data_IF_400072012590
#
_entry.id   IF_400072012590
#
_cell.length_a   1.000
_cell.length_b   1.000
_cell.length_c   1.000
_cell.angle_alpha   90.00
_cell.angle_beta   90.00
_cell.angle_gamma   90.00
#
_symmetry.space_group_name_H-M   'P 1'
#
loop_
_entity.id
_entity.type
_entity.pdbx_description
1 polymer ?
#
# COMPACT_ATOMS: atom_id res chain seq x y z
N UNK A 1 9.03 -9.68 -6.78
CA UNK A 1 8.62 -9.69 -5.02
C UNK A 1 9.22 -8.16 -4.23
N UNK A 2 8.40 -7.28 -3.76
CA UNK A 2 9.43 -6.04 -3.52
C UNK A 2 9.97 -6.59 -1.99
N UNK A 3 10.99 -5.77 -1.75
CA UNK A 3 11.72 -5.86 -0.73
C UNK A 3 11.29 -4.86 0.32
N UNK A 4 10.13 -5.10 1.81
CA UNK A 4 9.63 -3.47 1.84
C UNK A 4 9.83 -3.51 3.75
N UNK A 5 10.23 -3.01 3.98
CA UNK A 5 10.10 -3.15 5.62
C UNK A 5 8.78 -2.30 5.92
N UNK A 6 7.80 -3.22 6.96
CA UNK A 6 6.63 -2.66 7.02
C UNK A 6 6.73 -1.60 8.02
N UNK A 7 7.38 -1.08 8.84
CA UNK A 7 7.48 -0.58 9.45
C UNK A 7 8.06 1.13 8.70
N UNK A 8 8.31 1.15 7.58
CA UNK A 8 8.65 2.16 7.15
C UNK A 8 7.16 2.55 6.11
N UNK A 9 6.08 1.71 5.87
CA UNK A 9 5.20 2.08 4.66
C UNK A 9 4.33 3.21 4.87
N UNK A 10 4.62 3.83 6.02
CA UNK A 10 3.65 5.02 6.25
C UNK A 10 3.94 5.95 5.00
N UNK A 11 3.28 7.04 4.52
CA UNK A 11 3.51 7.68 3.07
C UNK A 11 4.73 7.24 2.04
N UNK A 12 4.52 5.87 2.22
CA UNK A 12 4.93 5.07 0.80
C UNK A 12 3.78 5.31 0.07
N UNK A 13 4.62 5.46 -1.75
CA UNK A 13 4.16 5.41 -2.85
C UNK A 13 4.22 4.09 -3.58
N UNK A 14 2.56 3.86 -3.98
CA UNK A 14 2.43 2.73 -4.65
C UNK A 14 1.52 2.92 -6.07
N UNK A 15 1.88 2.18 -7.05
CA UNK A 15 1.43 2.14 -8.52
C UNK A 15 0.96 0.72 -8.93
N UNK A 16 -0.24 0.58 -8.26
CA UNK A 16 -0.80 -0.43 -9.25
C UNK A 16 -0.62 -1.31 -10.80
N UNK A 17 -0.52 -2.33 -10.56
CA UNK A 17 0.14 -3.08 -12.34
C UNK A 17 -0.50 -3.26 -12.91
N UNK A 18 -1.81 -3.00 -12.57
CA UNK A 18 -3.31 -3.70 -12.96
C UNK A 18 -4.45 -2.68 -12.80
N UNK A 19 -4.26 -0.77 -12.81
CA UNK A 19 -4.90 -0.34 -12.61
C UNK A 19 -6.38 -0.47 -12.80
N UNK A 20 -7.48 -0.08 -11.69
CA UNK A 20 -9.03 -0.44 -11.62
C UNK A 20 -9.63 0.96 -11.90
N UNK A 21 -10.69 1.17 -12.33
CA UNK A 21 -11.61 2.50 -11.87
C UNK A 21 -10.40 3.75 -12.15
N UNK A 22 -9.64 3.45 -13.21
CA UNK A 22 -8.22 4.48 -13.48
C UNK A 22 -7.94 4.61 -11.75
N UNK A 23 -8.20 4.35 -10.85
CA UNK A 23 -6.68 4.03 -9.67
C UNK A 23 -5.89 3.55 -9.97
N UNK A 24 -4.60 4.52 -10.31
CA UNK A 24 -3.36 4.13 -10.84
C UNK A 24 -2.11 4.29 -9.72
N UNK A 25 -2.26 5.21 -8.81
CA UNK A 25 -1.43 6.00 -7.38
C UNK A 25 -1.96 5.17 -6.34
N UNK A 26 -1.34 5.27 -5.23
CA UNK A 26 -1.68 5.27 -4.09
C UNK A 26 -1.10 5.43 -2.99
N UNK A 27 -1.28 6.07 -1.89
CA UNK A 27 -0.14 6.15 -0.70
C UNK A 27 -0.80 5.32 0.18
N UNK A 28 0.16 5.01 1.18
CA UNK A 28 0.19 4.33 2.36
C UNK A 28 -0.37 5.25 3.43
N UNK A 29 -1.84 5.67 4.10
CA UNK A 29 -2.41 6.77 4.86
C UNK A 29 -1.97 6.01 6.31
N UNK A 30 -2.22 5.07 6.75
CA UNK A 30 -2.40 4.12 7.80
C UNK A 30 -1.43 3.34 8.09
N UNK A 31 -1.33 2.94 9.64
CA UNK A 31 -1.13 1.34 9.83
C UNK A 31 -1.25 0.72 10.88
N UNK A 32 -1.79 -0.31 10.76
CA UNK A 32 -2.16 -0.70 12.01
C UNK A 32 -1.50 -2.23 12.42
N UNK A 33 -1.73 -2.07 13.61
CA UNK A 33 -0.72 -2.76 14.59
C UNK A 33 -1.07 -3.40 15.88
N UNK A 34 -0.48 -4.57 15.53
CA UNK A 34 -1.22 -5.51 17.08
C UNK A 34 -0.10 -4.50 18.27
N UNK A 35 -0.60 -5.33 19.84
CA UNK A 35 -0.55 -4.78 20.84
C UNK A 35 1.31 -5.17 21.00
N UNK A 36 1.80 -5.72 20.31
CA UNK A 36 3.58 -6.17 20.47
C UNK A 36 4.39 -4.98 19.52
N UNK A 37 3.26 -3.86 18.65
CA UNK A 37 3.91 -3.05 17.52
C UNK A 37 3.94 -3.86 16.54
N UNK A 38 4.09 -5.17 15.83
CA UNK A 38 3.58 -5.40 14.51
C UNK A 38 2.69 -5.00 13.77
N UNK A 39 2.99 -4.97 12.87
CA UNK A 39 2.27 -4.26 11.26
C UNK A 39 1.34 -5.32 10.97
N UNK A 40 0.23 -4.98 10.74
CA UNK A 40 -0.25 -6.03 10.11
C UNK A 40 -0.83 -6.22 8.83
N UNK A 41 -1.80 -4.60 8.54
CA UNK A 41 -2.53 -4.09 7.60
C UNK A 41 -2.26 -2.62 7.20
N UNK A 42 -2.84 -2.07 6.16
CA UNK A 42 -2.46 -0.74 5.82
C UNK A 42 -3.90 -0.29 5.23
N UNK A 43 -4.25 1.13 5.85
CA UNK A 43 -4.28 1.59 4.82
C UNK A 43 -4.15 2.31 3.66
N UNK A 44 -4.57 1.90 2.64
CA UNK A 44 -4.09 2.59 0.84
C UNK A 44 -5.05 3.53 0.42
N UNK A 45 -4.48 4.42 -0.09
CA UNK A 45 -5.70 5.37 -0.30
C UNK A 45 -5.22 5.75 -2.03
N UNK A 46 -6.61 5.59 -2.66
CA UNK A 46 -6.13 5.96 -4.44
C UNK A 46 -6.15 7.39 -3.91
N UNK A 47 -5.04 8.13 -5.15
CA UNK A 47 -4.76 9.43 -5.09
C UNK A 47 -5.92 9.81 -5.53
N UNK A 48 -6.27 9.55 -7.17
CA UNK A 48 -7.12 10.36 -7.19
C UNK A 48 -9.18 10.37 -7.11
N UNK A 49 -9.30 9.36 -6.34
CA UNK A 49 -10.51 8.89 -6.51
C UNK A 49 -10.73 9.08 -4.74
N UNK A 50 -9.69 9.49 -4.07
CA UNK A 50 -9.76 9.50 -2.80
C UNK A 50 -10.13 8.08 -1.57
N UNK A 51 -10.32 7.26 -2.52
CA UNK A 51 -11.24 5.65 -2.33
C UNK A 51 -9.79 5.10 -0.76
N UNK A 52 -10.25 4.58 -0.11
CA UNK A 52 -9.22 4.06 0.94
C UNK A 52 -9.98 2.62 1.41
N UNK A 53 -8.59 1.70 1.08
CA UNK A 53 -8.92 0.23 1.59
C UNK A 53 -8.51 -0.02 2.76
N UNK A 54 -8.37 -0.78 3.30
CA UNK A 54 -7.65 -1.62 4.50
C UNK A 54 -7.17 -2.86 3.66
N UNK A 55 -5.44 -3.23 3.83
CA UNK A 55 -5.28 -4.61 3.66
C UNK A 55 -4.29 -4.91 4.84
N UNK A 56 -3.81 -6.82 4.65
CA UNK A 56 -2.51 -7.13 4.79
C UNK A 56 -1.67 -6.61 4.04
N UNK A 57 -0.30 -5.81 4.58
CA UNK A 57 0.84 -4.96 4.22
C UNK A 57 1.52 -5.93 3.30
N UNK A 58 1.57 -7.28 3.55
CA UNK A 58 1.83 -8.11 2.59
C UNK A 58 2.02 -8.39 1.22
N UNK A 59 0.67 -7.89 0.71
CA UNK A 59 0.00 -7.55 -0.71
C UNK A 59 0.96 -6.74 -1.41
N UNK A 60 1.50 -5.75 -0.98
CA UNK A 60 2.46 -5.06 -1.48
C UNK A 60 4.11 -5.24 -1.82
N UNK A 61 4.19 -6.64 -1.07
CA UNK A 61 5.56 -7.33 -1.49
C UNK A 61 5.00 -7.80 -2.78
N UNK A 62 3.69 -7.82 -3.73
CA UNK A 62 3.75 -8.83 -4.96
C UNK A 62 3.60 -8.03 -5.89
N UNK A 63 5.11 -8.07 -6.95
CA UNK A 63 5.58 -7.17 -7.59
C UNK A 63 4.64 -7.11 -9.47
N UNK A 64 3.58 -7.98 -9.07
CA UNK A 64 2.86 -8.35 -9.88
C UNK A 64 1.52 -7.30 -10.12
N UNK A 65 1.52 -7.29 -8.39
CA UNK A 65 -0.27 -6.33 -8.49
C UNK A 65 0.34 -4.79 -8.05
N UNK A 66 1.40 -4.85 -6.95
CA UNK A 66 1.74 -3.50 -6.88
C UNK A 66 3.42 -3.37 -6.86
N UNK A 67 4.06 -2.08 -7.57
CA UNK A 67 4.92 -0.93 -8.19
C UNK A 67 5.35 -0.16 -7.35
N UNK A 68 6.54 -0.02 -6.36
CA UNK A 68 6.61 0.94 -5.65
C UNK A 68 7.43 2.13 -6.01
N UNK A 69 6.80 3.45 -5.80
CA UNK A 69 7.05 4.77 -6.38
C UNK A 69 5.35 4.96 -7.17
N UNK A 70 5.94 6.55 -7.87
CA UNK A 70 5.06 6.71 -9.05
C UNK A 70 5.61 6.44 -10.31
N UNK A 71 5.25 5.55 -10.53
CA UNK A 71 5.95 4.76 -12.21
C UNK A 71 4.67 4.74 -12.87
#
# INVERSE_FOLDING_TARGET
MNQINPRKLLLSKWTAATPQNREKHFLVTELFKDEDGVVLEVELQAVLTQRSERMPWQVLQQADAWRMGWK
#
